data_IF_047888743786
#
_entry.id   IF_047888743786
#
_cell.length_a   1.000
_cell.length_b   1.000
_cell.length_c   1.000
_cell.angle_alpha   90.00
_cell.angle_beta   90.00
_cell.angle_gamma   90.00
#
_symmetry.space_group_name_H-M   'P 1'
#
loop_
_entity.id
_entity.type
_entity.pdbx_description
1 polymer ?
#
# COMPACT_ATOMS: atom_id res chain seq x y z
N UNK A 1 -14.07 -9.80 12.67
CA UNK A 1 -14.66 -8.91 11.40
C UNK A 1 -14.05 -9.71 10.15
N UNK A 2 -14.68 -10.56 9.25
CA UNK A 2 -14.01 -11.07 8.45
C UNK A 2 -14.45 -10.16 7.11
N UNK A 3 -13.37 -10.07 5.51
CA UNK A 3 -13.35 -9.07 4.76
C UNK A 3 -14.89 -8.46 4.34
N UNK A 4 -15.75 -9.76 4.58
CA UNK A 4 -17.25 -9.68 3.33
C UNK A 4 -17.78 -8.64 4.34
N UNK A 5 -17.99 -8.95 5.68
CA UNK A 5 -18.54 -7.70 6.79
C UNK A 5 -17.78 -6.28 6.83
N UNK A 6 -16.98 -6.81 6.20
CA UNK A 6 -16.26 -5.08 6.25
C UNK A 6 -16.83 -4.71 4.49
N UNK A 7 -16.78 -5.22 3.85
CA UNK A 7 -17.59 -4.58 2.52
C UNK A 7 -18.78 -4.23 2.56
N UNK A 8 -19.60 -5.02 3.37
CA UNK A 8 -20.80 -4.36 3.61
C UNK A 8 -20.98 -2.98 4.31
N UNK A 9 -20.32 -3.01 5.52
CA UNK A 9 -19.92 -1.48 5.91
C UNK A 9 -19.00 -0.24 4.55
N UNK A 10 -18.51 -0.59 3.95
CA UNK A 10 -18.08 0.18 2.56
C UNK A 10 -19.26 0.27 2.05
N UNK A 11 -19.68 -0.24 1.54
CA UNK A 11 -20.90 0.06 0.69
C UNK A 11 -22.38 0.75 1.12
N UNK A 12 -22.28 0.35 2.46
CA UNK A 12 -23.56 1.75 3.46
C UNK A 12 -22.59 3.13 3.30
N UNK A 13 -21.38 3.35 3.95
CA UNK A 13 -20.92 4.45 3.82
C UNK A 13 -20.51 5.07 2.53
N UNK A 14 -20.43 4.27 1.39
CA UNK A 14 -20.03 4.65 0.12
C UNK A 14 -21.22 5.42 -0.33
N UNK A 15 -22.50 5.49 0.30
CA UNK A 15 -23.36 6.22 -0.06
C UNK A 15 -23.21 7.73 0.43
N UNK A 16 -22.59 8.38 1.34
CA UNK A 16 -22.49 9.38 2.12
C UNK A 16 -20.97 9.85 2.01
N UNK A 17 -20.42 9.66 2.35
CA UNK A 17 -18.83 9.24 2.25
C UNK A 17 -17.46 8.88 1.19
N UNK A 18 -15.96 9.59 1.24
CA UNK A 18 -15.49 8.98 0.21
C UNK A 18 -15.13 7.97 0.86
N UNK A 19 -14.85 6.30 0.62
CA UNK A 19 -14.18 5.69 1.84
C UNK A 19 -13.26 5.32 1.60
N UNK A 20 -12.19 5.37 2.34
CA UNK A 20 -10.68 4.55 2.04
C UNK A 20 -10.44 3.13 3.47
N UNK A 21 -10.68 1.89 2.44
CA UNK A 21 -10.61 0.84 3.44
C UNK A 21 -9.24 0.95 3.00
N UNK A 22 -8.95 -0.29 4.61
CA UNK A 22 -7.66 -0.86 4.60
C UNK A 22 -7.55 -2.51 4.30
N UNK A 23 -6.38 -3.22 3.64
CA UNK A 23 -6.58 -4.54 3.75
C UNK A 23 -5.16 -4.73 4.51
N UNK A 24 -5.28 -5.87 5.84
CA UNK A 24 -4.23 -6.23 6.07
C UNK A 24 -4.69 -6.80 7.53
N UNK A 25 -4.04 -7.33 8.39
CA UNK A 25 -4.47 -7.59 9.76
C UNK A 25 -2.82 -7.06 10.37
N UNK A 26 -3.35 -6.12 11.88
CA UNK A 26 -2.56 -5.27 12.97
C UNK A 26 -2.35 -7.10 13.92
N UNK A 27 -2.83 -8.19 13.57
CA UNK A 27 -2.09 -9.47 14.41
C UNK A 27 -0.79 -9.83 13.13
N UNK A 28 0.38 -10.13 13.83
CA UNK A 28 1.38 -10.19 13.25
C UNK A 28 1.58 -11.88 12.06
N UNK A 29 0.88 -12.56 13.49
CA UNK A 29 0.65 -14.44 13.07
C UNK A 29 -0.44 -14.17 12.01
N UNK A 30 -1.79 -13.95 11.86
CA UNK A 30 -2.83 -13.45 11.12
C UNK A 30 -2.08 -12.90 9.73
N UNK A 31 -1.29 -11.66 9.77
CA UNK A 31 -0.52 -11.18 8.61
C UNK A 31 0.07 -11.43 7.98
N UNK A 32 0.89 -12.90 8.70
CA UNK A 32 1.99 -13.41 8.15
C UNK A 32 1.63 -14.64 7.30
N UNK A 33 0.12 -15.52 7.47
CA UNK A 33 -0.49 -16.17 7.02
C UNK A 33 -1.54 -16.04 5.72
N UNK A 34 -1.52 -14.77 5.66
CA UNK A 34 -2.09 -14.16 4.88
C UNK A 34 -1.52 -14.20 3.28
N UNK A 35 -2.31 -14.90 2.48
CA UNK A 35 -1.49 -14.78 0.85
C UNK A 35 -1.70 -14.12 -0.02
N UNK A 36 -0.97 -14.02 -1.26
CA UNK A 36 -1.00 -13.20 -1.79
C UNK A 36 -2.39 -13.08 -2.59
N UNK A 37 -3.36 -14.04 -3.10
CA UNK A 37 -4.21 -14.22 -3.32
C UNK A 37 -5.73 -13.72 -2.60
N UNK A 38 -5.18 -13.27 -1.33
CA UNK A 38 -6.65 -13.05 -0.35
C UNK A 38 -5.89 -11.67 0.16
N UNK A 39 -5.21 -11.11 -0.32
CA UNK A 39 -4.94 -9.82 -0.55
C UNK A 39 -5.72 -8.91 -1.82
N UNK A 40 -5.73 -9.45 -2.90
CA UNK A 40 -5.74 -9.55 -3.98
C UNK A 40 -7.78 -9.41 -4.13
N UNK A 41 -7.93 -10.47 -3.54
CA UNK A 41 -9.62 -11.04 -3.58
C UNK A 41 -9.98 -9.87 -2.41
N UNK A 42 -9.27 -9.95 -0.95
CA UNK A 42 -10.19 -8.25 -0.26
C UNK A 42 -9.89 -6.96 -0.81
N UNK A 43 -8.71 -6.66 -1.89
CA UNK A 43 -8.54 -5.46 -2.20
C UNK A 43 -10.14 -5.39 -3.64
N UNK A 44 -10.12 -6.21 -3.96
CA UNK A 44 -11.04 -6.15 -5.35
C UNK A 44 -12.28 -6.29 -4.73
N UNK A 45 -12.62 -6.84 -3.62
CA UNK A 45 -14.30 -6.40 -2.81
C UNK A 45 -14.59 -5.65 -2.02
N UNK A 46 -13.67 -5.17 -1.33
CA UNK A 46 -13.08 -3.18 -1.10
C UNK A 46 -13.65 -2.24 -2.33
N UNK A 47 -13.27 -2.15 -3.12
CA UNK A 47 -13.37 -1.43 -4.71
C UNK A 47 -14.49 -2.00 -5.13
N UNK A 48 -15.15 -3.18 -5.51
CA UNK A 48 -16.52 -3.19 -6.22
C UNK A 48 -17.18 -3.30 -4.93
N UNK A 49 -17.31 -3.02 -3.47
CA UNK A 49 -17.84 -2.53 -2.10
C UNK A 49 -18.12 -0.69 -2.36
N UNK A 50 -17.24 -0.20 -3.30
CA UNK A 50 -17.39 1.21 -3.34
C UNK A 50 -16.14 1.99 -2.28
N UNK A 51 -15.38 1.08 -2.33
CA UNK A 51 -14.44 2.03 -1.51
C UNK A 51 -13.57 2.73 -2.74
N UNK A 52 -13.42 4.42 -2.30
CA UNK A 52 -12.52 5.00 -3.30
C UNK A 52 -11.01 4.72 -3.64
N UNK A 53 -10.46 4.08 -2.25
CA UNK A 53 -9.34 3.75 -2.43
C UNK A 53 -9.06 2.80 -1.54
N UNK A 54 -8.14 1.56 -1.87
CA UNK A 54 -7.63 0.85 -1.17
C UNK A 54 -6.11 0.96 -0.33
N UNK A 55 -6.13 1.25 1.26
CA UNK A 55 -4.92 1.24 1.55
C UNK A 55 -4.05 -0.26 1.77
N UNK A 56 -2.82 -0.42 1.43
CA UNK A 56 -2.08 -1.82 1.74
C UNK A 56 -1.60 -1.74 3.44
N UNK A 57 -1.84 -1.89 4.26
CA UNK A 57 -1.55 -1.88 5.56
C UNK A 57 0.48 -2.20 5.44
N UNK A 58 1.45 -1.72 6.14
CA UNK A 58 2.55 -1.90 6.81
C UNK A 58 2.78 -1.64 8.00
N UNK A 59 1.91 -0.65 9.15
CA UNK A 59 1.83 0.15 10.21
C UNK A 59 2.92 1.03 10.32
N UNK A 60 3.11 1.58 11.13
CA UNK A 60 4.09 3.10 11.39
C UNK A 60 5.35 2.32 11.43
N UNK A 61 5.22 1.20 12.04
CA UNK A 61 6.77 0.30 12.28
C UNK A 61 6.97 0.09 10.75
N UNK A 62 6.36 0.18 10.24
CA UNK A 62 7.04 -0.61 8.68
C UNK A 62 7.47 -2.56 8.73
N UNK A 63 6.68 -2.85 9.66
CA UNK A 63 6.76 -4.43 10.38
C UNK A 63 5.77 -5.34 10.21
N UNK A 64 4.72 -4.80 9.35
CA UNK A 64 3.17 -5.78 9.36
C UNK A 64 2.70 -6.03 7.84
N UNK A 65 1.80 -6.83 7.80
CA UNK A 65 0.81 -6.54 6.64
C UNK A 65 2.12 -6.97 5.07
N UNK A 66 2.21 -6.02 4.59
CA UNK A 66 3.11 -5.99 2.95
C UNK A 66 4.46 -5.94 3.66
N UNK A 67 4.74 -6.08 5.20
CA UNK A 67 6.52 -6.00 5.54
C UNK A 67 5.98 -7.32 6.65
N UNK A 68 7.10 -7.93 6.88
CA UNK A 68 7.73 -8.74 7.69
C UNK A 68 7.89 -8.47 9.57
N UNK A 69 7.76 -9.06 9.75
CA UNK A 69 8.04 -8.87 11.59
C UNK A 69 9.56 -8.02 11.71
N UNK A 70 10.27 -8.11 10.62
CA UNK A 70 11.81 -7.57 10.56
C UNK A 70 11.99 -6.27 10.22
N UNK A 71 10.56 -6.06 9.80
CA UNK A 71 11.00 -5.05 8.78
C UNK A 71 11.27 -4.87 7.23
N UNK A 72 11.26 -6.28 7.09
CA UNK A 72 12.01 -6.80 5.32
C UNK A 72 10.51 -6.62 4.61
N UNK A 73 10.54 -6.14 3.49
CA UNK A 73 9.37 -6.09 2.33
C UNK A 73 9.00 -8.28 2.28
N UNK A 74 7.73 -8.07 2.19
CA UNK A 74 7.05 -9.33 1.43
C UNK A 74 6.88 -9.16 -0.33
N UNK A 75 8.69 -8.49 -0.86
CA UNK A 75 8.54 -8.36 -2.41
C UNK A 75 7.68 -9.42 -3.16
N UNK A 76 8.05 -10.79 -2.79
CA UNK A 76 6.68 -11.74 -3.87
C UNK A 76 4.91 -11.11 -3.17
N UNK A 77 4.52 -10.35 -2.45
CA UNK A 77 3.30 -10.48 -1.58
C UNK A 77 3.06 -9.15 -2.55
N UNK A 78 4.13 -7.93 -2.47
CA UNK A 78 3.82 -7.21 -3.41
C UNK A 78 3.69 -7.01 -4.77
N UNK A 79 4.71 -7.81 -5.45
CA UNK A 79 4.87 -7.71 -6.66
C UNK A 79 3.52 -8.93 -7.29
N UNK A 80 2.86 -9.31 -6.62
CA UNK A 80 1.28 -10.00 -7.19
C UNK A 80 0.58 -9.10 -7.03
N UNK A 81 0.75 -8.11 -6.11
CA UNK A 81 -0.66 -7.52 -6.12
C UNK A 81 -0.24 -6.21 -7.24
N UNK A 82 1.13 -5.84 -7.53
CA UNK A 82 0.89 -4.88 -8.24
C UNK A 82 0.91 -5.47 -10.13
N UNK A 83 1.21 -6.93 -10.11
CA UNK A 83 0.73 -7.16 -11.49
C UNK A 83 -0.70 -7.99 -11.57
N UNK A 84 -1.34 -8.01 -10.28
CA UNK A 84 -2.88 -8.47 -10.05
C UNK A 84 -4.11 -8.23 -11.78
N UNK A 85 -3.60 -6.79 -12.08
CA UNK A 85 -4.84 -6.17 -12.85
C UNK A 85 -5.36 -4.92 -12.06
N UNK A 86 -5.57 -4.96 -10.91
CA UNK A 86 -6.32 -3.25 -9.97
C UNK A 86 -5.30 -2.77 -10.46
N UNK A 87 -6.39 -1.57 -10.46
CA UNK A 87 -5.69 -0.12 -11.23
C UNK A 87 -5.04 0.35 -10.05
N UNK A 88 -3.41 0.61 -10.27
CA UNK A 88 -2.41 0.65 -8.88
C UNK A 88 -3.10 2.32 -8.30
N UNK A 89 -3.97 3.90 -9.46
CA UNK A 89 -4.38 4.83 -8.91
C UNK A 89 -5.20 4.57 -8.11
N UNK A 90 -6.52 3.16 -8.04
CA UNK A 90 -7.35 2.84 -6.81
C UNK A 90 -6.34 2.48 -5.70
N UNK A 91 -5.27 1.90 -5.57
CA UNK A 91 -4.47 1.38 -4.09
C UNK A 91 -3.56 3.07 -3.49
N UNK A 92 -3.22 3.14 -2.47
CA UNK A 92 -2.06 3.54 -1.58
C UNK A 92 -1.60 2.87 -0.87
N UNK A 93 -0.28 2.52 -0.79
CA UNK A 93 0.47 1.92 -0.31
C UNK A 93 1.27 2.82 0.91
N UNK A 94 1.21 1.74 2.14
CA UNK A 94 1.62 2.42 3.33
C UNK A 94 3.66 2.34 3.11
N UNK A 95 3.63 3.41 3.15
CA UNK A 95 5.22 3.77 3.18
C UNK A 95 5.90 4.63 4.43
N UNK A 96 6.00 4.22 5.54
CA UNK A 96 6.37 4.96 6.49
C UNK A 96 7.90 5.19 6.55
N UNK A 97 8.80 4.74 5.97
CA UNK A 97 10.32 4.76 6.07
C UNK A 97 10.89 5.13 4.56
N UNK A 98 11.84 5.80 4.38
CA UNK A 98 12.60 5.75 3.14
C UNK A 98 12.47 4.34 2.32
N UNK A 99 12.95 3.30 2.70
CA UNK A 99 13.37 2.16 2.01
C UNK A 99 11.86 1.71 0.94
N UNK A 100 10.46 1.57 1.77
CA UNK A 100 9.76 1.32 1.33
C UNK A 100 9.10 3.21 0.33
N UNK A 101 9.50 3.83 0.82
CA UNK A 101 8.66 4.75 -0.49
C UNK A 101 10.05 4.72 -1.71
N UNK A 102 10.85 4.76 -1.26
CA UNK A 102 12.12 4.51 -2.56
C UNK A 102 11.54 3.05 -3.66
N UNK A 103 11.15 1.82 -2.89
CA UNK A 103 10.89 1.02 -3.02
C UNK A 103 9.61 0.93 -4.57
N UNK A 104 8.42 2.07 -3.75
CA UNK A 104 7.05 2.28 -4.61
C UNK A 104 7.68 2.85 -5.60
N UNK A 105 8.14 4.31 -5.44
CA UNK A 105 9.04 4.93 -6.37
C UNK A 105 9.62 4.08 -7.50
N UNK A 106 10.65 3.23 -7.27
CA UNK A 106 11.29 2.46 -8.42
C UNK A 106 10.15 1.61 -9.18
N UNK A 107 9.16 0.58 -8.52
CA UNK A 107 8.54 -0.18 -9.01
C UNK A 107 7.79 0.22 -9.96
N UNK A 108 6.85 1.14 -9.28
CA UNK A 108 5.41 1.71 -10.27
C UNK A 108 5.48 2.49 -10.65
N UNK A 109 6.62 3.92 -9.89
CA UNK A 109 6.97 5.07 -10.82
C UNK A 109 6.46 6.15 -9.77
N UNK A 110 6.88 7.52 -9.78
CA UNK A 110 6.79 9.17 -9.54
C UNK A 110 5.12 9.14 -8.80
N UNK A 111 4.21 8.83 -9.08
CA UNK A 111 2.65 8.93 -9.22
C UNK A 111 2.69 8.02 -8.27
N UNK A 112 2.87 7.16 -7.68
CA UNK A 112 2.70 6.20 -6.96
C UNK A 112 1.59 6.64 -5.64
N UNK A 113 0.63 6.33 -4.97
CA UNK A 113 -0.03 6.72 -3.39
C UNK A 113 0.53 6.09 -2.96
N UNK A 114 1.34 6.64 -1.75
CA UNK A 114 1.74 6.66 -0.15
C UNK A 114 0.93 7.04 0.47
N UNK A 115 0.94 6.57 1.71
CA UNK A 115 0.01 6.83 3.05
C UNK A 115 1.53 6.58 4.01
N UNK A 116 0.93 7.03 5.77
CA UNK A 116 1.77 6.55 6.52
C UNK A 116 3.12 7.59 6.33
N UNK A 117 3.22 8.55 5.79
CA UNK A 117 4.34 9.23 5.95
C UNK A 117 4.89 10.08 6.58
N UNK A 118 5.96 9.96 7.86
CA UNK A 118 6.08 11.13 8.89
C UNK A 118 5.90 12.35 8.46
N UNK A 119 5.18 13.24 9.65
CA UNK A 119 5.50 14.30 8.95
C UNK A 119 6.77 15.71 8.60
N UNK A 120 7.92 14.96 8.76
CA UNK A 120 9.57 15.96 8.65
C UNK A 120 9.97 15.21 7.16
N UNK A 121 9.01 13.95 7.09
CA UNK A 121 9.47 13.41 5.72
C UNK A 121 8.84 13.39 4.33
N UNK A 122 7.78 14.86 3.91
CA UNK A 122 6.98 15.18 3.25
C UNK A 122 7.67 15.47 2.02
N UNK A 123 9.02 16.40 2.71
CA UNK A 123 9.82 17.11 1.65
C UNK A 123 11.02 16.09 0.67
N UNK A 124 11.57 14.88 1.96
CA UNK A 124 12.42 14.11 1.71
C UNK A 124 12.06 13.14 0.66
N UNK A 125 10.30 12.65 0.81
CA UNK A 125 9.67 12.02 -0.28
C UNK A 125 9.28 12.70 -1.55
N UNK A 126 8.92 14.26 -1.72
CA UNK A 126 9.01 14.81 -2.48
C UNK A 126 10.52 14.75 -3.83
N UNK A 127 11.47 14.86 -2.86
CA UNK A 127 12.90 14.54 -3.32
C UNK A 127 13.02 13.18 -3.81
N UNK A 128 12.58 12.60 -3.30
CA UNK A 128 12.57 11.06 -3.92
C UNK A 128 11.61 10.66 -5.69
N UNK A 129 10.51 11.38 -5.40
CA UNK A 129 9.85 11.44 -6.82
C UNK A 129 10.67 12.05 -7.66
N UNK A 130 10.89 13.33 -7.25
CA UNK A 130 11.93 14.09 -8.91
C UNK A 130 13.14 13.57 -8.67
N UNK A 131 13.91 12.50 -8.43
CA UNK A 131 14.88 11.95 -8.77
C UNK A 131 15.94 12.74 -8.25
N UNK A 132 16.03 13.96 -7.15
CA UNK A 132 16.81 14.45 -6.68
C UNK A 132 17.46 14.02 -5.59
N UNK A 133 17.25 12.61 -4.96
CA UNK A 133 17.73 12.39 -3.73
C UNK A 133 18.92 11.07 -4.18
N UNK A 134 19.78 10.62 -3.66
CA UNK A 134 20.87 9.61 -4.08
C UNK A 134 19.96 8.26 -4.72
N UNK A 135 18.76 7.62 -3.57
CA UNK A 135 18.29 6.48 -3.65
C UNK A 135 17.26 6.37 -5.47
N UNK A 136 17.12 7.74 -5.69
CA UNK A 136 16.40 7.45 -7.00
C UNK A 136 16.71 8.34 -8.32
N UNK A 137 17.80 8.84 -8.05
CA UNK A 137 18.85 9.91 -8.93
C UNK A 137 18.78 9.30 -10.15
N UNK A 138 18.06 9.66 -11.15
CA UNK A 138 18.27 9.33 -12.20
C UNK A 138 18.97 9.62 -13.27
N UNK A 139 20.24 8.61 -13.58
CA UNK A 139 21.34 8.84 -14.63
C UNK A 139 20.69 9.42 -16.26
N UNK A 140 21.30 10.47 -16.74
CA UNK A 140 20.61 10.85 -17.52
C UNK A 140 20.74 10.23 -18.92
N UNK A 141 21.40 8.78 -18.73
CA UNK A 141 21.32 7.91 -19.47
C UNK A 141 21.19 7.07 -19.63
N UNK A 142 19.89 6.24 -18.82
CA UNK A 142 18.81 5.34 -18.43
C UNK A 142 17.24 5.77 -18.99
#
# INVERSE_FOLDING_TARGET
MDNHEKAMFIADFASEFEVFSEVGYKDQIRSQELHPAKWIEFINEDLNAGASRVITEARESGASGICRSNGELRYGLIEEIIHSGIDLNSLIFEAPNKDLQTYFIKHIGHEVNLANIAFDDVIALETLRLGLRSDTLVNPND
#
